data_IF_606028336580
#
_entry.id   IF_606028336580
#
_cell.length_a   1.000
_cell.length_b   1.000
_cell.length_c   1.000
_cell.angle_alpha   90.00
_cell.angle_beta   90.00
_cell.angle_gamma   90.00
#
_symmetry.space_group_name_H-M   'P 1'
#
loop_
_entity.id
_entity.type
_entity.pdbx_description
1 polymer ?
#
# COMPACT_ATOMS: atom_id res chain seq x y z
N UNK A 1 28.71 4.21 14.18
CA UNK A 1 27.10 4.88 13.67
C UNK A 1 26.21 4.07 13.60
N UNK A 2 24.54 4.54 13.62
CA UNK A 2 23.53 3.45 13.60
C UNK A 2 23.59 2.97 11.89
N UNK A 3 22.63 2.31 11.48
CA UNK A 3 22.31 2.08 10.14
C UNK A 3 21.24 2.49 10.02
N UNK A 4 20.89 3.41 9.02
CA UNK A 4 19.74 4.36 8.82
C UNK A 4 18.43 2.96 7.45
N UNK A 5 17.84 2.84 7.57
CA UNK A 5 16.86 1.62 6.50
C UNK A 5 15.98 2.88 5.49
N UNK A 6 15.87 3.72 6.55
CA UNK A 6 14.83 5.01 5.58
C UNK A 6 14.31 5.69 6.90
N UNK A 7 13.60 6.94 6.17
CA UNK A 7 12.24 7.73 6.91
C UNK A 7 11.12 7.61 6.71
N UNK A 8 10.30 7.54 7.87
CA UNK A 8 8.82 7.55 7.82
C UNK A 8 8.44 8.95 7.46
N UNK A 9 7.71 9.31 6.40
CA UNK A 9 7.93 10.78 5.99
C UNK A 9 6.52 10.81 5.70
N UNK A 10 5.17 10.49 5.96
CA UNK A 10 4.40 10.80 5.99
C UNK A 10 3.33 9.92 6.47
N UNK A 11 2.13 10.31 7.06
CA UNK A 11 1.09 9.46 7.75
C UNK A 11 -0.40 10.01 7.23
N UNK A 12 -1.33 9.03 7.22
CA UNK A 12 -2.61 9.50 6.93
C UNK A 12 -3.69 8.34 7.77
N UNK A 13 -4.63 8.92 8.25
CA UNK A 13 -5.57 7.91 8.92
C UNK A 13 -7.00 8.52 8.85
N UNK A 14 -7.69 7.51 8.87
CA UNK A 14 -9.36 7.73 8.84
C UNK A 14 -10.34 6.60 9.11
N UNK A 15 -11.49 6.81 9.45
CA UNK A 15 -12.61 5.52 9.82
C UNK A 15 -13.51 5.60 8.84
N UNK A 16 -13.99 4.47 8.30
CA UNK A 16 -14.91 4.42 7.66
C UNK A 16 -16.03 4.72 8.05
N UNK A 17 -17.54 4.92 7.06
CA UNK A 17 -18.98 5.39 6.91
C UNK A 17 -19.42 3.82 8.15
N UNK A 18 -20.19 4.24 8.42
CA UNK A 18 -20.53 2.94 9.30
C UNK A 18 -20.77 1.64 8.30
N UNK A 19 -20.80 0.38 8.46
CA UNK A 19 -21.72 -0.44 6.85
C UNK A 19 -23.25 -0.05 6.83
N UNK A 20 -23.40 -0.77 5.30
CA UNK A 20 -24.84 0.17 5.03
C UNK A 20 -25.27 1.46 5.22
N UNK A 21 -24.16 1.78 5.41
CA UNK A 21 -24.45 3.57 5.37
C UNK A 21 -25.09 4.26 3.79
N UNK A 22 -24.24 3.36 3.13
CA UNK A 22 -24.28 3.80 1.40
C UNK A 22 -22.65 4.88 0.86
N UNK A 23 -21.85 5.18 2.16
CA UNK A 23 -20.79 6.28 1.81
C UNK A 23 -19.89 5.23 1.38
N UNK A 24 -18.87 5.72 0.29
CA UNK A 24 -17.57 5.23 0.32
C UNK A 24 -16.42 5.05 1.57
N UNK A 25 -15.88 4.18 1.33
CA UNK A 25 -14.51 4.16 1.78
C UNK A 25 -13.87 5.31 1.86
N UNK A 26 -13.16 5.78 2.90
CA UNK A 26 -12.20 7.33 3.24
C UNK A 26 -10.70 6.86 2.96
N UNK A 27 -10.30 5.71 2.60
CA UNK A 27 -8.82 4.99 2.21
C UNK A 27 -8.46 6.12 1.34
N UNK A 28 -9.17 6.28 0.05
CA UNK A 28 -8.47 7.92 -0.80
C UNK A 28 -7.80 8.85 0.37
N UNK A 29 -8.51 9.63 1.18
CA UNK A 29 -8.51 10.42 1.96
C UNK A 29 -7.54 10.23 2.92
N UNK A 30 -7.25 8.96 3.62
CA UNK A 30 -6.15 8.71 4.25
C UNK A 30 -4.74 8.20 3.29
N UNK A 31 -4.68 8.18 2.23
CA UNK A 31 -3.55 8.06 1.02
C UNK A 31 -3.42 9.68 0.77
N UNK A 32 -4.00 10.02 0.68
CA UNK A 32 -3.79 12.06 0.24
C UNK A 32 -3.35 12.35 1.75
N UNK A 33 -3.78 12.43 2.81
CA UNK A 33 -3.48 12.93 4.54
C UNK A 33 -2.16 12.42 3.95
N UNK A 34 -1.19 11.31 4.14
CA UNK A 34 -0.13 10.84 3.74
C UNK A 34 0.67 11.70 2.91
N UNK A 35 0.42 11.77 1.45
CA UNK A 35 1.31 12.18 1.01
C UNK A 35 1.50 13.88 1.02
N UNK A 36 0.19 14.54 1.54
CA UNK A 36 0.21 15.81 2.01
C UNK A 36 1.30 15.81 3.22
N UNK A 37 1.42 15.10 4.16
CA UNK A 37 1.94 14.79 5.24
C UNK A 37 3.59 15.10 5.45
N UNK A 38 3.80 14.10 3.96
CA UNK A 38 5.01 13.51 3.18
C UNK A 38 5.37 14.58 2.47
N UNK A 39 4.83 15.74 1.80
CA UNK A 39 5.28 16.71 0.97
C UNK A 39 5.49 15.89 -0.20
N UNK A 40 4.67 15.25 -0.88
CA UNK A 40 4.93 13.59 -2.19
C UNK A 40 4.06 13.93 -2.88
N UNK A 41 3.85 14.40 -4.30
CA UNK A 41 3.03 14.03 -5.37
C UNK A 41 2.56 12.45 -5.52
N UNK A 42 1.55 12.45 -6.32
CA UNK A 42 0.92 11.07 -6.53
C UNK A 42 2.81 10.30 -7.07
N UNK A 43 3.00 11.06 -8.06
CA UNK A 43 4.17 10.40 -8.99
C UNK A 43 5.45 9.75 -8.62
N UNK A 44 5.51 10.46 -7.37
CA UNK A 44 6.44 10.35 -6.07
C UNK A 44 6.43 9.07 -5.65
N UNK A 45 5.57 8.20 -6.05
CA UNK A 45 5.54 7.02 -5.13
C UNK A 45 5.77 5.84 -6.04
N UNK A 46 6.87 5.07 -5.57
CA UNK A 46 7.35 3.67 -6.70
C UNK A 46 6.81 3.05 -7.29
N UNK A 47 5.86 2.73 -5.70
CA UNK A 47 5.35 1.93 -4.95
C UNK A 47 4.03 1.68 -3.97
N UNK A 48 2.96 0.76 -4.00
CA UNK A 48 2.51 0.43 -3.37
C UNK A 48 2.38 -0.99 -2.10
N UNK A 49 2.53 -0.96 -1.41
CA UNK A 49 2.15 -2.25 -0.35
C UNK A 49 0.77 -2.06 0.15
N UNK A 50 -0.62 -2.73 -0.50
CA UNK A 50 -1.68 -2.95 -0.52
C UNK A 50 -1.59 -3.75 1.06
N UNK A 51 -3.11 -3.40 1.58
CA UNK A 51 -3.80 -4.00 2.32
C UNK A 51 -4.21 -5.38 1.93
N UNK A 52 -4.64 -5.81 0.69
CA UNK A 52 -5.16 -7.05 0.34
C UNK A 52 -5.90 -7.69 1.28
N UNK A 53 -7.06 -7.66 1.48
CA UNK A 53 -7.99 -8.14 2.64
C UNK A 53 -8.50 -9.61 1.99
N UNK A 54 -8.36 -9.92 0.60
CA UNK A 54 -8.60 -11.17 0.16
C UNK A 54 -10.13 -11.42 0.63
N UNK A 55 -10.95 -10.24 0.31
CA UNK A 55 -12.14 -9.90 0.37
C UNK A 55 -12.78 -9.35 -1.03
N UNK A 56 -13.55 -9.87 -1.52
CA UNK A 56 -13.99 -9.27 -2.94
C UNK A 56 -14.22 -7.87 -3.31
N UNK A 57 -15.24 -7.29 -1.81
CA UNK A 57 -15.83 -6.15 -1.93
C UNK A 57 -14.76 -5.21 -1.00
N UNK A 58 -14.00 -5.85 -0.67
CA UNK A 58 -12.65 -5.00 0.09
C UNK A 58 -11.45 -4.28 -0.88
N UNK A 59 -11.33 -5.77 -1.48
CA UNK A 59 -10.05 -5.61 -2.43
C UNK A 59 -10.51 -4.48 -3.72
N UNK A 60 -11.87 -4.61 -4.31
CA UNK A 60 -12.58 -3.38 -4.88
C UNK A 60 -12.12 -2.31 -4.37
N UNK A 61 -12.60 -1.95 -3.32
CA UNK A 61 -12.52 -0.27 -2.64
C UNK A 61 -11.25 -0.20 -2.65
N UNK A 62 -10.46 -0.99 -1.88
CA UNK A 62 -8.63 -0.22 -1.92
C UNK A 62 -8.02 -0.20 -3.81
N UNK A 63 -8.83 -1.31 -4.62
CA UNK A 63 -8.03 -0.87 -6.31
C UNK A 63 -8.89 0.51 -6.70
N UNK A 64 -9.67 0.88 -6.26
CA UNK A 64 -10.33 2.53 -6.63
C UNK A 64 -10.16 2.80 -5.85
N UNK A 65 -9.74 3.28 -4.66
CA UNK A 65 -8.76 4.30 -3.98
C UNK A 65 -7.66 4.63 -4.67
N UNK A 66 -6.62 3.19 -4.62
CA UNK A 66 -5.16 3.45 -5.68
C UNK A 66 -5.74 4.07 -6.80
N UNK A 67 -6.68 4.08 -7.36
CA UNK A 67 -6.71 4.05 -9.09
C UNK A 67 -6.89 5.68 -9.02
N UNK A 68 -7.61 6.13 -7.99
CA UNK A 68 -8.05 7.07 -8.08
C UNK A 68 -7.32 8.79 -7.88
N UNK A 69 -5.50 7.83 -6.85
CA UNK A 69 -4.90 8.65 -6.47
C UNK A 69 -3.79 8.90 -7.65
N UNK A 70 -3.37 7.51 -7.96
CA UNK A 70 -2.61 7.50 -9.00
C UNK A 70 -2.60 7.70 -10.28
N UNK A 71 -3.86 7.18 -10.92
CA UNK A 71 -4.05 6.46 -12.00
C UNK A 71 -4.59 5.39 -12.12
N UNK A 72 -5.51 4.20 -13.28
CA UNK A 72 -5.15 2.99 -13.24
C UNK A 72 -3.99 2.61 -13.90
N UNK A 73 -3.21 1.31 -13.15
CA UNK A 73 -2.14 0.60 -13.96
C UNK A 73 -0.75 1.75 -13.85
N UNK A 74 -0.77 2.94 -12.91
CA UNK A 74 0.33 3.86 -13.05
C UNK A 74 1.20 3.71 -12.15
N UNK A 75 1.05 3.25 -10.54
CA UNK A 75 1.54 2.78 -9.79
C UNK A 75 2.15 1.08 -9.19
N UNK A 76 3.19 0.44 -9.49
CA UNK A 76 3.17 -0.67 -9.29
C UNK A 76 2.37 -1.01 -8.10
N UNK A 77 1.71 -2.05 -7.64
CA UNK A 77 1.16 -2.53 -6.43
C UNK A 77 1.60 -4.22 -6.02
N UNK A 78 2.10 -4.32 -4.41
CA UNK A 78 2.28 -5.79 -4.30
C UNK A 78 1.32 -5.58 -2.86
N UNK A 79 0.98 -6.94 -2.56
CA UNK A 79 0.74 -7.40 -1.61
C UNK A 79 1.71 -8.86 -0.88
N UNK A 80 2.13 -8.07 0.21
CA UNK A 80 3.36 -9.37 0.50
C UNK A 80 2.36 -10.29 1.80
N UNK A 81 1.25 -9.21 2.35
CA UNK A 81 0.22 -10.27 3.00
C UNK A 81 -0.35 -12.13 2.35
N UNK A 82 0.00 -12.10 1.01
CA UNK A 82 -0.08 -13.10 0.63
C UNK A 82 0.64 -14.25 0.63
N UNK A 83 2.14 -14.20 1.00
CA UNK A 83 3.27 -15.01 1.05
C UNK A 83 3.33 -15.43 2.73
N UNK A 84 2.76 -14.45 3.74
CA UNK A 84 2.72 -14.33 5.16
C UNK A 84 1.53 -14.42 6.21
N UNK A 85 0.21 -14.22 5.17
CA UNK A 85 -0.86 -14.46 5.78
C UNK A 85 -1.26 -13.09 6.63
N UNK A 86 -2.40 -13.01 7.18
CA UNK A 86 -2.82 -11.95 7.69
C UNK A 86 -2.42 -11.88 9.25
N UNK A 87 -1.12 -10.74 9.50
CA UNK A 87 -0.92 -11.07 10.88
C UNK A 87 -1.40 -9.96 11.64
N UNK A 88 -2.23 -9.51 11.77
CA UNK A 88 -3.76 -8.52 12.30
C UNK A 88 -2.88 -7.18 12.54
N UNK A 89 -2.60 -6.54 13.57
CA UNK A 89 -1.51 -5.59 13.83
C UNK A 89 -0.60 -5.33 13.32
N UNK A 90 0.33 -6.80 12.99
CA UNK A 90 1.68 -6.90 13.28
C UNK A 90 2.08 -6.85 11.37
N UNK A 91 0.34 -6.64 10.68
CA UNK A 91 1.04 -6.86 9.23
C UNK A 91 1.39 -5.84 8.89
N UNK A 92 1.15 -3.97 8.91
CA UNK A 92 1.09 -3.01 8.60
C UNK A 92 2.84 -2.82 9.12
N UNK A 93 3.42 -3.31 10.15
CA UNK A 93 4.52 -3.21 10.37
C UNK A 93 5.70 -4.04 9.23
N UNK A 94 4.79 -5.42 9.64
CA UNK A 94 6.00 -6.20 8.70
C UNK A 94 5.76 -5.47 7.19
N UNK A 95 4.97 -4.53 6.67
CA UNK A 95 4.63 -4.27 5.38
C UNK A 95 6.00 -3.27 5.42
N UNK A 96 5.85 -2.08 6.28
CA UNK A 96 6.69 -1.06 6.65
C UNK A 96 8.06 -1.68 6.12
N UNK A 97 8.52 -2.53 7.33
CA UNK A 97 9.91 -3.34 6.99
C UNK A 97 10.39 -3.99 5.86
N UNK A 98 9.08 -4.33 5.17
CA UNK A 98 9.99 -5.34 3.91
C UNK A 98 9.42 -4.16 2.81
N UNK A 99 9.30 -3.17 2.65
CA UNK A 99 9.44 -1.95 1.89
C UNK A 99 10.48 -1.26 2.02
N UNK A 100 11.04 -1.00 3.42
CA UNK A 100 12.89 -0.39 3.19
C UNK A 100 13.85 -1.51 2.98
N UNK A 101 13.46 -2.78 3.12
CA UNK A 101 14.20 -3.62 2.32
C UNK A 101 14.43 -4.12 0.82
N UNK A 102 12.73 -3.65 0.68
CA UNK A 102 13.20 -3.81 -0.60
C UNK A 102 13.89 -2.44 -1.77
N UNK A 103 13.43 -1.01 -1.06
CA UNK A 103 14.24 0.04 -1.41
C UNK A 103 15.68 -0.56 -1.53
N UNK A 104 16.41 -1.26 -0.49
CA UNK A 104 17.63 -1.69 -0.51
C UNK A 104 18.05 -2.88 -1.05
N UNK A 105 17.07 -3.82 -1.46
CA UNK A 105 17.27 -4.40 -2.27
C UNK A 105 17.15 -4.59 -3.89
N UNK A 106 16.15 -2.69 -4.07
CA UNK A 106 16.04 -2.80 -5.38
C UNK A 106 15.29 -3.75 -6.17
N UNK A 107 14.11 -3.89 -5.50
CA UNK A 107 13.21 -5.29 -5.98
C UNK A 107 11.58 -5.15 -4.89
N UNK A 108 10.99 -5.29 -5.90
CA UNK A 108 9.56 -5.06 -5.37
C UNK A 108 9.17 -6.71 -5.20
N UNK A 109 8.38 -6.95 -4.01
CA UNK A 109 8.07 -8.07 -3.73
C UNK A 109 6.66 -8.95 -4.35
N UNK A 110 6.77 -10.08 -5.10
CA UNK A 110 5.84 -10.55 -5.34
C UNK A 110 4.65 -10.66 -5.00
N UNK A 111 3.13 -10.50 -5.32
CA UNK A 111 1.99 -11.40 -5.00
C UNK A 111 1.78 -12.70 -5.48
N UNK A 112 1.63 -13.61 -4.80
CA UNK A 112 1.39 -14.60 -4.96
C UNK A 112 0.25 -15.72 -4.54
N UNK A 113 0.12 -17.02 -5.08
CA UNK A 113 -0.85 -17.36 -4.53
C UNK A 113 -2.50 -17.02 -4.36
N UNK A 114 -2.62 -16.33 -5.80
CA UNK A 114 -3.53 -15.10 -6.39
C UNK A 114 -4.45 -15.62 -7.42
N UNK A 115 -5.67 -15.83 -7.71
CA UNK A 115 -6.29 -15.29 -9.16
C UNK A 115 -6.50 -13.58 -9.34
N UNK A 116 -5.62 -13.24 -10.17
CA UNK A 116 -5.90 -11.59 -10.66
C UNK A 116 -7.53 -11.21 -10.71
N UNK A 117 -7.86 -10.69 -10.38
CA UNK A 117 -9.54 -10.22 -10.51
C UNK A 117 -9.03 -8.73 -11.81
N UNK A 118 -8.90 -9.04 -12.67
CA UNK A 118 -8.62 -8.02 -14.65
C UNK A 118 -9.50 -6.63 -14.28
N UNK A 119 -10.61 -6.81 -13.69
CA UNK A 119 -11.63 -5.24 -13.15
C UNK A 119 -10.81 -4.25 -12.14
N UNK A 120 -9.63 -5.15 -11.63
CA UNK A 120 -8.70 -4.20 -10.80
C UNK A 120 -8.40 -3.39 -11.33
N UNK A 121 -8.18 -3.57 -12.65
CA UNK A 121 -6.65 -2.27 -13.18
C UNK A 121 -5.41 -1.91 -12.50
N UNK A 122 -4.61 -2.75 -11.79
CA UNK A 122 -3.98 -2.50 -10.98
C UNK A 122 -3.09 -3.02 -11.69
N UNK A 123 -1.34 -2.19 -11.57
CA UNK A 123 -0.45 -3.03 -12.32
C UNK A 123 0.62 -3.36 -10.80
N UNK A 124 -0.58 -5.07 -10.41
CA UNK A 124 0.32 -5.67 -9.82
C UNK A 124 1.18 -6.60 -10.28
N UNK A 125 1.91 -6.38 -8.99
CA UNK A 125 3.74 -7.49 -9.58
C UNK A 125 2.97 -8.86 -8.89
N UNK A 126 3.15 -9.92 -10.01
CA UNK A 126 2.84 -10.99 -10.07
C UNK A 126 3.76 -12.23 -10.09
N UNK A 127 3.40 -13.28 -9.31
CA UNK A 127 4.43 -14.34 -9.39
C UNK A 127 5.67 -14.36 -9.35
N UNK A 128 6.86 -13.14 -9.78
CA UNK A 128 8.16 -13.21 -9.99
C UNK A 128 8.69 -11.83 -9.07
N UNK A 129 9.26 -11.43 -8.07
CA UNK A 129 9.42 -10.25 -7.76
C UNK A 129 10.18 -9.58 -8.94
N UNK A 130 9.78 -7.79 -9.31
CA UNK A 130 10.18 -7.04 -9.71
C UNK A 130 11.24 -6.14 -9.87
N UNK A 131 12.72 -6.50 -10.19
CA UNK A 131 13.24 -5.43 -10.12
C UNK A 131 13.01 -3.92 -10.24
N UNK A 132 13.43 -2.89 -9.50
CA UNK A 132 13.15 -1.49 -9.41
C UNK A 132 14.38 -0.71 -8.70
N UNK A 133 14.53 0.41 -8.99
CA UNK A 133 14.65 1.90 -8.43
C UNK A 133 13.83 2.47 -7.38
N UNK A 134 13.73 1.76 -6.07
CA UNK A 134 12.69 2.30 -5.07
C UNK A 134 13.43 3.80 -4.30
N UNK A 135 12.82 4.48 -4.43
CA UNK A 135 13.09 5.87 -3.13
C UNK A 135 12.10 5.83 -2.75
N UNK A 136 10.54 6.30 -2.91
CA UNK A 136 9.55 6.04 -2.09
C UNK A 136 8.19 4.82 -1.75
N UNK A 137 7.59 4.54 -0.94
CA UNK A 137 6.27 3.57 -0.74
C UNK A 137 5.93 4.11 -0.40
N UNK A 138 4.56 3.71 -0.38
CA UNK A 138 3.18 4.01 0.26
C UNK A 138 2.80 2.52 1.14
N UNK A 139 2.46 2.26 2.12
CA UNK A 139 2.16 1.43 2.98
C UNK A 139 0.65 1.37 2.88
N UNK A 140 -0.09 0.78 2.64
CA UNK A 140 -1.57 0.42 3.36
C UNK A 140 -2.03 -0.38 4.38
N UNK A 141 -2.79 -0.12 5.19
CA UNK A 141 -3.68 -1.05 6.45
C UNK A 141 -5.16 -0.83 6.52
N UNK A 142 -5.79 -1.90 6.76
CA UNK A 142 -6.94 -1.80 6.65
C UNK A 142 -7.86 -2.52 7.83
N UNK A 143 -8.39 -2.50 8.82
CA UNK A 143 -8.60 -2.90 9.96
C UNK A 143 -10.05 -2.91 10.27
N UNK A 144 -10.72 -4.02 10.60
CA UNK A 144 -12.15 -4.36 11.49
C UNK A 144 -12.78 -2.95 12.14
N UNK A 145 -13.58 -2.59 12.35
CA UNK A 145 -14.34 -1.60 12.41
C UNK A 145 -14.15 0.35 11.91
N UNK A 146 -13.37 -0.35 10.11
CA UNK A 146 -13.75 1.27 9.34
C UNK A 146 -11.98 1.44 9.54
N UNK A 147 -11.23 0.91 10.19
CA UNK A 147 -9.92 2.10 10.61
C UNK A 147 -9.20 1.89 8.64
N UNK A 148 -8.29 2.96 8.44
CA UNK A 148 -8.19 3.11 7.25
C UNK A 148 -7.10 3.58 7.81
N UNK A 149 -5.17 3.44 7.62
CA UNK A 149 -3.96 4.00 7.17
C UNK A 149 -3.33 3.49 6.11
N UNK A 150 -2.34 5.34 5.87
CA UNK A 150 -1.71 5.07 4.82
C UNK A 150 -0.43 5.65 5.32
N UNK A 151 0.96 5.55 4.57
CA UNK A 151 2.37 5.57 5.87
C UNK A 151 2.99 5.13 4.40
N UNK A 152 4.16 6.29 4.16
CA UNK A 152 4.71 7.26 2.77
C UNK A 152 6.06 6.52 3.55
N UNK A 153 7.33 6.02 3.22
CA UNK A 153 8.42 5.86 3.59
C UNK A 153 9.27 6.24 2.34
N UNK A 154 10.78 6.38 2.52
CA UNK A 154 11.63 6.95 1.58
C UNK A 154 12.87 6.25 1.96
N UNK A 155 13.63 5.89 1.12
CA UNK A 155 14.98 5.23 1.17
C UNK A 155 15.81 6.41 2.11
N UNK A 156 17.02 5.85 2.16
CA UNK A 156 18.09 6.28 3.64
C UNK A 156 18.43 7.19 2.37
N UNK A 157 19.32 8.44 2.78
CA UNK A 157 19.98 9.37 1.67
C UNK A 157 21.60 8.39 1.58
#
# INVERSE_FOLDING_TARGET
GATLYGELAGYGSTIDPPPHSGRPSTLRTAIRTALEDAAAAPGDIDVVFADGAGVPELDRAEAEAISEVFGAGRVPVTVPKTMTGRLHSGAAPLDVACALLSMRAGLIPPTVHIDPCPEYDLDLVLYQARPATLRTALVLARGHGGFNSAMVVRAAP
#
